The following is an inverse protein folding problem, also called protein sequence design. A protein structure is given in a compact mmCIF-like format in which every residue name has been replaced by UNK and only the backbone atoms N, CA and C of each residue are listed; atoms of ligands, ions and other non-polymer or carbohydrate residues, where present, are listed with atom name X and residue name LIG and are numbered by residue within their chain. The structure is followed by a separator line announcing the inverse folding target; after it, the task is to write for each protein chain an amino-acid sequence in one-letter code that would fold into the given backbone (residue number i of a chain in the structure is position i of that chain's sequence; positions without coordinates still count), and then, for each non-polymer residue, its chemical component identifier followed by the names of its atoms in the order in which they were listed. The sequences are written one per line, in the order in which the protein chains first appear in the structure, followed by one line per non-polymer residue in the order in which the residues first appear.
data_IF_155758909511
#
_entry.id   IF_155758909511
#
_cell.length_a   1.000
_cell.length_b   1.000
_cell.length_c   1.000
_cell.angle_alpha   90.00
_cell.angle_beta   90.00
_cell.angle_gamma   90.00
#
_symmetry.space_group_name_H-M   'P 1'
#
loop_
_entity.id
_entity.type
_entity.pdbx_description
1 polymer ?
#
# COMPACT_ATOMS: atom_id res chain seq x y z
N UNK A 1 5.23 19.90 -21.43
CA UNK A 1 4.75 18.86 -21.47
C UNK A 1 3.88 19.07 -20.56
N UNK A 2 2.55 18.47 -20.51
CA UNK A 2 1.55 18.64 -18.82
C UNK A 2 1.80 16.89 -18.53
N UNK A 3 1.85 17.40 -16.94
CA UNK A 3 2.48 16.49 -15.91
C UNK A 3 0.90 15.76 -15.70
N UNK A 4 0.29 14.49 -15.74
CA UNK A 4 -0.88 13.95 -14.76
C UNK A 4 -0.33 12.71 -14.23
N UNK A 5 -1.33 12.51 -12.67
CA UNK A 5 -0.62 11.34 -12.08
C UNK A 5 -2.30 11.04 -11.85
N UNK A 6 -2.24 9.72 -12.14
CA UNK A 6 -3.75 8.67 -11.64
C UNK A 6 -3.04 7.81 -10.92
N UNK A 7 -4.21 7.52 -10.03
CA UNK A 7 -4.13 6.38 -8.91
C UNK A 7 -3.48 6.78 -7.57
N UNK A 8 -3.40 8.28 -7.25
CA UNK A 8 -3.19 9.00 -6.45
C UNK A 8 -4.74 9.69 -5.15
N UNK A 9 -4.75 9.32 -4.39
CA UNK A 9 -5.56 9.98 -3.58
C UNK A 9 -5.72 11.60 -3.32
N UNK A 10 -6.76 12.60 -3.41
CA UNK A 10 -6.54 14.04 -3.09
C UNK A 10 -5.39 14.66 -2.69
N UNK A 11 -5.09 13.87 -1.54
CA UNK A 11 -4.35 13.96 -0.23
C UNK A 11 -2.60 14.01 -0.48
N UNK A 12 -2.34 12.88 -1.02
CA UNK A 12 -1.26 12.23 -1.73
C UNK A 12 -0.72 12.16 -3.31
N UNK A 13 -1.75 13.16 -3.62
CA UNK A 13 -1.38 14.33 -4.96
C UNK A 13 -0.71 15.40 -4.80
N UNK A 14 -0.86 16.32 -3.11
CA UNK A 14 -0.13 17.30 -2.74
C UNK A 14 1.52 17.00 -2.70
N UNK A 15 1.39 15.42 -2.01
CA UNK A 15 2.80 15.24 -1.35
C UNK A 15 3.78 14.47 -2.60
N UNK A 16 3.34 13.48 -3.21
CA UNK A 16 3.76 13.32 -4.68
C UNK A 16 3.94 14.34 -5.63
N UNK A 17 3.68 15.25 -5.38
CA UNK A 17 4.30 16.36 -6.70
C UNK A 17 5.34 16.80 -5.92
N UNK A 18 5.55 17.15 -4.43
CA UNK A 18 6.01 17.77 -3.45
C UNK A 18 7.54 16.57 -3.71
N UNK A 19 7.98 15.54 -4.13
CA UNK A 19 8.72 14.65 -4.61
C UNK A 19 9.01 14.00 -5.96
N UNK A 20 8.51 14.86 -7.09
CA UNK A 20 9.05 14.37 -8.21
C UNK A 20 9.52 16.34 -8.70
N UNK A 21 10.79 15.58 -8.64
CA UNK A 21 11.42 17.23 -9.21
C UNK A 21 11.13 17.14 -10.51
N UNK A 22 9.98 17.94 -10.85
CA UNK A 22 9.72 17.99 -12.23
C UNK A 22 8.65 18.69 -12.21
N UNK A 23 8.98 19.85 -12.98
CA UNK A 23 7.69 21.31 -12.61
C UNK A 23 6.93 21.23 -13.67
N UNK A 24 5.68 21.33 -13.83
CA UNK A 24 5.21 21.34 -14.58
C UNK A 24 5.10 22.21 -15.94
N UNK A 25 5.76 21.90 -17.22
CA UNK A 25 6.61 22.71 -18.08
C UNK A 25 7.92 22.17 -18.36
N UNK A 26 8.66 21.42 -17.29
CA UNK A 26 10.18 20.94 -17.27
C UNK A 26 9.95 20.32 -18.87
N UNK A 27 11.45 20.06 -19.34
CA UNK A 27 11.62 19.21 -20.28
C UNK A 27 12.31 17.85 -19.88
N UNK A 28 10.92 16.77 -19.65
CA UNK A 28 11.13 15.17 -19.41
C UNK A 28 11.50 14.48 -19.71
N UNK A 29 12.96 14.28 -19.60
CA UNK A 29 13.67 13.03 -20.82
C UNK A 29 13.56 11.62 -19.87
N UNK A 30 13.76 11.07 -20.03
CA UNK A 30 13.61 9.54 -19.96
C UNK A 30 14.92 9.30 -18.32
N UNK A 31 15.86 9.51 -18.71
CA UNK A 31 16.38 10.04 -17.66
C UNK A 31 15.99 10.35 -16.17
N UNK A 32 15.52 11.43 -16.22
CA UNK A 32 15.00 11.91 -15.11
C UNK A 32 13.36 11.11 -14.61
N UNK A 33 13.08 10.97 -15.57
CA UNK A 33 11.55 9.75 -15.31
C UNK A 33 12.23 8.29 -14.45
N UNK A 34 13.17 7.93 -14.51
CA UNK A 34 13.54 6.90 -14.04
C UNK A 34 14.23 7.25 -12.65
N UNK A 35 15.17 8.41 -12.71
CA UNK A 35 15.27 8.90 -11.15
C UNK A 35 13.83 9.31 -10.32
N UNK A 36 12.96 9.66 -11.00
CA UNK A 36 12.07 10.11 -10.23
C UNK A 36 11.29 8.56 -10.03
N UNK A 37 10.62 7.69 -10.81
CA UNK A 37 10.05 6.20 -10.30
C UNK A 37 11.20 5.33 -9.08
N UNK A 38 12.48 6.02 -9.18
CA UNK A 38 13.22 5.44 -7.90
C UNK A 38 12.97 6.07 -6.65
N UNK A 39 12.88 7.51 -6.52
CA UNK A 39 12.41 8.32 -5.47
C UNK A 39 11.33 8.29 -4.96
N UNK A 40 10.53 7.75 -6.05
CA UNK A 40 8.97 7.43 -5.27
C UNK A 40 8.94 5.82 -4.93
N UNK A 41 9.91 5.15 -5.50
CA UNK A 41 9.43 3.62 -4.89
C UNK A 41 10.58 4.14 -3.27
N UNK A 42 11.58 5.10 -3.51
CA UNK A 42 12.46 4.94 -2.27
C UNK A 42 11.87 5.76 -0.74
N UNK A 43 10.29 6.04 -1.56
CA UNK A 43 9.52 6.93 -0.04
C UNK A 43 8.85 6.13 0.50
N UNK A 44 8.71 4.52 -0.41
CA UNK A 44 7.93 3.75 0.62
C UNK A 44 6.50 3.69 0.64
N UNK A 45 6.42 5.03 0.10
CA UNK A 45 4.46 4.61 0.24
C UNK A 45 3.87 4.14 -1.25
N UNK A 46 4.88 3.85 -2.25
CA UNK A 46 4.07 2.99 -3.40
C UNK A 46 4.34 1.75 -3.87
N UNK A 47 3.40 0.93 -3.84
CA UNK A 47 3.28 -0.55 -4.07
C UNK A 47 3.96 -0.83 -5.88
N UNK A 48 3.43 0.00 -6.61
CA UNK A 48 3.37 0.13 -8.04
C UNK A 48 3.37 1.58 -9.06
N UNK A 49 4.67 1.90 -9.59
CA UNK A 49 4.28 2.78 -10.26
C UNK A 49 4.83 2.60 -11.67
N UNK A 50 3.84 2.91 -12.51
CA UNK A 50 3.76 2.96 -14.05
C UNK A 50 3.78 4.57 -14.40
N UNK A 51 4.63 4.69 -15.87
CA UNK A 51 4.22 5.93 -16.76
C UNK A 51 4.43 5.38 -18.16
N UNK A 52 3.30 6.14 -18.41
CA UNK A 52 3.49 6.61 -19.78
C UNK A 52 3.60 8.01 -20.22
N UNK A 53 3.79 7.75 -21.60
CA UNK A 53 3.72 9.24 -22.28
C UNK A 53 2.78 9.12 -23.62
N UNK A 54 1.58 9.82 -23.59
CA UNK A 54 0.41 10.36 -24.16
C UNK A 54 1.30 11.33 -25.36
N UNK A 55 1.56 11.42 -26.27
CA UNK A 55 2.13 12.84 -27.04
C UNK A 55 3.15 13.82 -26.29
N UNK A 56 2.52 14.57 -26.33
CA UNK A 56 2.91 15.66 -24.98
C UNK A 56 2.72 15.71 -23.62
N UNK A 57 1.95 14.73 -22.85
CA UNK A 57 1.59 14.60 -21.66
C UNK A 57 2.37 13.38 -21.35
N UNK A 58 2.84 13.24 -19.79
CA UNK A 58 3.37 12.44 -19.21
C UNK A 58 2.40 11.94 -17.97
N UNK A 59 2.03 10.54 -17.75
CA UNK A 59 1.05 10.08 -17.36
C UNK A 59 1.37 9.43 -16.28
N UNK A 60 2.04 9.86 -15.10
CA UNK A 60 2.15 8.27 -14.19
C UNK A 60 1.21 8.23 -13.48
N UNK A 61 0.71 6.64 -13.42
CA UNK A 61 -0.17 5.50 -12.42
C UNK A 61 0.82 5.26 -11.33
N UNK A 62 0.23 5.55 -10.04
CA UNK A 62 0.76 5.40 -8.99
C UNK A 62 0.09 4.14 -8.27
N UNK A 63 0.33 3.38 -7.80
CA UNK A 63 -0.17 2.65 -6.60
C UNK A 63 -0.20 3.03 -5.73
N UNK A 64 -0.81 3.13 -4.02
CA UNK A 64 -0.25 3.33 -3.01
C UNK A 64 -0.37 1.99 -2.65
N UNK A 65 0.55 2.22 -1.70
CA UNK A 65 1.01 0.96 -0.85
C UNK A 65 -0.41 0.98 0.46
N UNK A 66 -1.55 -0.21 0.48
CA UNK A 66 -2.60 -0.28 1.40
C UNK A 66 -1.78 -0.05 2.92
N UNK A 67 -2.38 0.76 3.61
CA UNK A 67 -1.95 1.10 5.27
C UNK A 67 -3.30 0.41 5.99
N UNK A 68 -3.12 -0.55 6.81
CA UNK A 68 -4.16 -0.79 7.55
C UNK A 68 -4.68 0.49 8.43
N UNK A 69 -5.62 1.09 7.95
CA UNK A 69 -6.69 1.51 9.05
C UNK A 69 -7.47 1.09 10.06
N UNK A 70 -7.55 0.01 9.90
CA UNK A 70 -8.45 -0.25 10.96
C UNK A 70 -8.70 -2.00 11.00
N UNK A 71 -8.47 -2.82 11.93
CA UNK A 71 -9.32 -4.03 11.88
C UNK A 71 -10.71 -4.64 12.56
N UNK A 72 -11.42 -5.19 11.48
CA UNK A 72 -12.98 -5.44 12.33
C UNK A 72 -13.08 -7.16 12.00
N UNK A 73 -13.60 -7.40 12.89
CA UNK A 73 -13.52 -9.10 12.86
C UNK A 73 -15.23 -8.68 12.99
N UNK A 74 -15.62 -10.09 12.19
CA UNK A 74 -17.38 -9.86 11.92
C UNK A 74 -17.28 -11.60 11.84
N UNK A 75 -18.61 -12.50 12.53
CA UNK A 75 -19.09 -13.42 12.65
C UNK A 75 -18.05 -14.37 13.69
N UNK A 76 -16.71 -14.25 14.30
CA UNK A 76 -16.29 -14.64 15.61
C UNK A 76 -17.08 -14.88 16.67
N UNK A 77 -17.80 -15.19 17.00
CA UNK A 77 -18.99 -15.84 18.26
C UNK A 77 -18.43 -16.47 19.06
N UNK A 78 -17.28 -17.34 19.19
CA UNK A 78 -16.69 -17.67 20.09
C UNK A 78 -15.37 -17.55 20.65
N UNK A 79 -14.77 -15.89 19.73
CA UNK A 79 -13.41 -16.14 20.20
C UNK A 79 -14.02 -13.95 20.13
N UNK A 80 -13.19 -13.84 21.28
CA UNK A 80 -13.28 -12.16 21.51
C UNK A 80 -11.74 -11.44 20.88
N UNK A 81 -12.27 -10.57 19.79
CA UNK A 81 -11.67 -9.55 18.91
C UNK A 81 -10.69 -9.27 19.24
N UNK A 82 -10.37 -8.95 20.92
CA UNK A 82 -9.35 -8.81 21.69
C UNK A 82 -8.37 -9.79 21.26
N UNK A 83 -8.08 -10.97 21.34
CA UNK A 83 -7.64 -12.41 21.19
C UNK A 83 -6.73 -12.50 19.93
N UNK A 84 -7.99 -12.26 19.07
CA UNK A 84 -7.94 -12.27 17.37
C UNK A 84 -6.63 -10.91 17.08
N UNK A 85 -7.01 -9.94 17.58
CA UNK A 85 -5.86 -9.02 17.41
C UNK A 85 -4.55 -8.65 17.89
N UNK A 86 -4.41 -9.70 19.13
CA UNK A 86 -3.28 -10.44 19.82
C UNK A 86 -2.39 -11.11 18.96
N UNK A 87 -3.31 -12.40 18.60
CA UNK A 87 -2.43 -12.79 17.28
C UNK A 87 -2.06 -12.27 15.92
N UNK A 88 -3.08 -11.57 15.44
CA UNK A 88 -2.53 -10.51 14.09
C UNK A 88 -1.06 -9.47 14.82
N UNK A 89 -1.23 -8.92 15.91
CA UNK A 89 0.16 -8.42 16.41
C UNK A 89 1.28 -9.29 16.77
N UNK A 90 1.13 -10.64 16.93
CA UNK A 90 2.18 -11.63 16.69
C UNK A 90 2.95 -11.83 15.25
N UNK A 91 1.92 -11.49 14.66
CA UNK A 91 1.84 -11.28 12.82
C UNK A 91 3.06 -9.78 12.43
N UNK A 92 2.84 -8.89 13.25
CA UNK A 92 3.31 -7.60 12.96
C UNK A 92 2.40 -7.13 11.94
N UNK A 93 0.94 -7.41 12.22
CA UNK A 93 -0.31 -7.18 11.45
C UNK A 93 -0.90 -6.15 12.64
N UNK A 94 -0.63 -4.28 12.06
CA UNK A 94 -1.54 -3.92 13.30
C UNK A 94 -1.64 -2.51 12.29
N UNK A 95 -2.74 -2.05 12.75
CA UNK A 95 -2.94 -0.24 12.46
C UNK A 95 -1.97 0.55 12.39
N UNK A 96 -1.83 0.95 10.94
CA UNK A 96 -0.56 1.71 10.49
C UNK A 96 0.41 0.91 9.93
N UNK A 97 0.93 -0.42 10.16
CA UNK A 97 1.51 -0.67 9.27
C UNK A 97 0.92 -1.10 7.84
N UNK A 98 2.25 -1.40 6.91
CA UNK A 98 1.88 -1.27 5.15
C UNK A 98 1.02 -3.09 5.18
N UNK A 99 0.12 -2.90 4.58
CA UNK A 99 -0.61 -4.38 4.18
C UNK A 99 0.06 -4.76 2.78
N UNK A 100 0.83 -5.68 3.25
CA UNK A 100 1.40 -6.79 1.92
C UNK A 100 0.62 -7.70 1.71
N UNK A 101 0.16 -7.61 0.22
CA UNK A 101 -0.81 -8.76 -0.11
C UNK A 101 0.10 -10.27 0.07
N UNK A 102 1.20 -10.42 0.30
CA UNK A 102 1.87 -11.87 0.69
C UNK A 102 1.64 -11.80 2.19
N UNK A 103 1.35 -10.94 3.01
CA UNK A 103 0.86 -11.26 4.65
C UNK A 103 -0.59 -11.91 4.49
N UNK A 104 -1.32 -11.37 3.45
CA UNK A 104 -2.76 -12.19 3.88
C UNK A 104 -2.67 -13.73 3.68
N UNK A 105 -2.02 -14.13 2.98
CA UNK A 105 -1.84 -15.70 2.95
C UNK A 105 -1.34 -16.30 4.59
N UNK A 106 -0.79 -15.13 4.99
CA UNK A 106 0.25 -15.37 6.51
C UNK A 106 -1.02 -15.58 7.56
N UNK A 107 -1.81 -14.48 7.64
CA UNK A 107 -3.15 -13.95 8.06
C UNK A 107 -3.94 -14.98 8.40
N UNK A 108 -4.90 -15.57 6.82
CA UNK A 108 -5.39 -16.71 7.17
C UNK A 108 -5.30 -17.97 7.80
N UNK A 109 -3.67 -18.30 7.52
CA UNK A 109 -2.99 -19.21 8.27
C UNK A 109 -2.55 -19.09 9.75
N UNK A 110 -2.42 -17.65 10.27
CA UNK A 110 -2.16 -17.82 11.26
C UNK A 110 -3.73 -17.80 12.33
N UNK A 111 -4.86 -17.07 11.56
CA UNK A 111 -5.91 -17.33 12.54
C UNK A 111 -6.47 -18.98 12.25
N UNK A 112 -6.28 -19.59 11.21
CA UNK A 112 -6.60 -20.85 11.60
C UNK A 112 -5.73 -21.60 12.23
N UNK A 113 -4.68 -21.61 12.58
CA UNK A 113 -3.75 -22.05 13.41
C UNK A 113 -4.05 -21.78 15.02
N UNK A 114 -4.42 -20.26 15.20
CA UNK A 114 -5.28 -19.83 16.50
C UNK A 114 -6.38 -20.42 16.69
N UNK A 115 -7.48 -20.65 15.78
CA UNK A 115 -8.91 -21.43 15.58
C UNK A 115 -8.66 -22.79 16.43
N UNK A 116 -7.46 -23.69 15.61
CA UNK A 116 -7.06 -24.72 15.91
C UNK A 116 -6.23 -24.77 17.36
N UNK A 117 -5.68 -24.19 17.80
CA UNK A 117 -4.96 -23.99 19.47
C UNK A 117 -5.81 -23.56 20.47
N UNK A 118 -7.40 -23.30 19.88
CA UNK A 118 -7.90 -23.05 21.54
C UNK A 118 -9.09 -24.01 21.53
N UNK A 119 -8.47 -25.33 20.49
CA UNK A 119 -9.34 -26.61 20.44
C UNK A 119 -10.77 -26.52 20.00
N UNK A 120 -11.23 -26.05 19.10
CA UNK A 120 -12.25 -26.12 18.00
C UNK A 120 -12.46 -27.21 17.15
N UNK A 121 -12.19 -28.60 17.41
CA UNK A 121 -12.12 -29.77 16.84
C UNK A 121 -13.01 -30.84 17.78
N UNK A 122 -14.22 -30.79 17.74
CA UNK A 122 -15.40 -31.53 17.88
C UNK A 122 -16.74 -31.26 17.06
#
# INVERSE_FOLDING_TARGET
EDLKVEGLQRVALGAALTHIPINVGDNVDQFTISRTIKALYKSGHFDNIAVFRDGNQIIFKVKERPTISSIEFDGNKDIKDEQLNESLEQQNIRQGEPLDRTVLDSIEKGLTEFFHSIGKYN
#
